data_IF_089282306647
#
_entry.id   IF_089282306647
#
_cell.length_a   1.000
_cell.length_b   1.000
_cell.length_c   1.000
_cell.angle_alpha   90.00
_cell.angle_beta   90.00
_cell.angle_gamma   90.00
#
_symmetry.space_group_name_H-M   'P 1'
#
loop_
_entity.id
_entity.type
_entity.pdbx_description
1 polymer ?
#
# COMPACT_ATOMS: atom_id res chain seq x y z
N UNK A 1 -3.52 0.03 -1.84
CA UNK A 1 -4.58 -0.65 -2.18
C UNK A 1 -5.11 0.26 -3.49
N UNK A 2 -5.47 1.70 -2.84
CA UNK A 2 -6.10 2.63 -3.63
C UNK A 2 -5.24 2.77 -5.02
N UNK A 3 -3.86 2.96 -4.64
CA UNK A 3 -2.91 3.73 -5.46
C UNK A 3 -3.37 2.92 -7.72
N UNK A 4 -3.54 2.08 -7.19
CA UNK A 4 -4.10 1.29 -8.49
C UNK A 4 -5.33 1.05 -8.76
N UNK A 5 -6.35 2.11 -8.97
CA UNK A 5 -7.84 2.40 -9.05
C UNK A 5 -8.44 0.76 -9.82
N UNK A 6 -7.81 0.86 -10.71
CA UNK A 6 -8.58 -0.55 -11.65
C UNK A 6 -8.28 -1.88 -11.20
N UNK A 7 -7.20 -2.46 -10.20
CA UNK A 7 -6.98 -3.65 -9.42
C UNK A 7 -7.73 -3.29 -8.07
N UNK A 8 -8.12 -1.91 -7.80
CA UNK A 8 -9.33 -1.72 -6.76
C UNK A 8 -10.39 -2.35 -7.05
N UNK A 9 -10.88 -1.49 -8.48
CA UNK A 9 -12.37 -1.51 -8.71
C UNK A 9 -12.46 -3.29 -9.31
N UNK A 10 -11.73 -4.05 -9.85
CA UNK A 10 -12.06 -5.21 -10.06
C UNK A 10 -12.01 -5.81 -8.67
N UNK A 11 -11.40 -5.71 -7.51
CA UNK A 11 -11.46 -6.62 -6.39
C UNK A 11 -12.32 -6.21 -5.80
N UNK A 12 -13.39 -4.61 -5.87
CA UNK A 12 -14.12 -5.01 -5.21
C UNK A 12 -15.60 -5.23 -6.10
N UNK A 13 -15.43 -5.61 -7.46
CA UNK A 13 -16.23 -5.83 -8.26
C UNK A 13 -16.34 -7.85 -8.24
N UNK A 14 -15.15 -8.35 -8.30
CA UNK A 14 -15.01 -9.95 -7.50
C UNK A 14 -15.95 -10.25 -6.20
N UNK A 15 -15.96 -9.54 -5.23
CA UNK A 15 -16.37 -9.14 -3.92
C UNK A 15 -17.72 -9.51 -4.13
N UNK A 16 -18.60 -8.45 -4.71
CA UNK A 16 -19.86 -8.54 -5.35
C UNK A 16 -19.96 -9.79 -5.90
N UNK A 17 -19.87 -9.97 -7.15
CA UNK A 17 -20.33 -10.56 -7.95
C UNK A 17 -19.37 -12.29 -7.95
N UNK A 18 -18.28 -12.26 -7.45
CA UNK A 18 -17.76 -13.63 -7.40
C UNK A 18 -16.98 -13.69 -8.65
N UNK A 19 -15.81 -14.41 -8.87
CA UNK A 19 -15.01 -14.96 -9.81
C UNK A 19 -15.63 -15.67 -11.00
N UNK A 20 -16.52 -16.78 -10.45
CA UNK A 20 -16.91 -18.03 -11.85
C UNK A 20 -18.79 -17.81 -11.74
N UNK A 21 -19.72 -16.56 -12.00
CA UNK A 21 -20.80 -15.77 -11.99
C UNK A 21 -21.29 -16.13 -13.87
N UNK A 22 -22.23 -16.33 -13.83
CA UNK A 22 -22.98 -17.62 -15.29
C UNK A 22 -24.02 -17.05 -15.24
N UNK A 23 -24.92 -16.49 -14.46
CA UNK A 23 -26.27 -16.14 -14.48
C UNK A 23 -27.04 -14.82 -13.80
N UNK A 24 -26.47 -14.22 -13.18
CA UNK A 24 -27.04 -12.92 -12.45
C UNK A 24 -25.66 -12.33 -12.10
N UNK A 25 -25.30 -10.92 -12.25
CA UNK A 25 -24.54 -9.64 -12.31
C UNK A 25 -24.70 -8.62 -11.63
N UNK A 26 -24.61 -8.03 -10.86
CA UNK A 26 -24.26 -6.52 -10.60
C UNK A 26 -23.95 -5.76 -12.11
N UNK A 27 -24.44 -5.25 -12.90
CA UNK A 27 -24.26 -4.57 -13.79
C UNK A 27 -22.82 -3.28 -13.40
N UNK A 28 -21.76 -3.43 -13.53
CA UNK A 28 -21.05 -1.92 -13.01
C UNK A 28 -20.50 -1.41 -14.25
N UNK A 29 -21.63 -0.69 -14.28
CA UNK A 29 -21.08 0.42 -16.02
C UNK A 29 -20.28 1.38 -15.45
N UNK A 30 -20.07 2.33 -16.20
CA UNK A 30 -18.75 3.81 -16.30
C UNK A 30 -19.91 4.31 -15.06
N UNK A 31 -20.97 4.69 -14.82
CA UNK A 31 -21.81 5.51 -13.73
C UNK A 31 -21.08 5.19 -12.34
N UNK A 32 -20.70 3.68 -12.19
CA UNK A 32 -20.42 3.54 -10.68
C UNK A 32 -18.65 3.21 -10.64
N UNK A 33 -18.74 3.74 -9.27
CA UNK A 33 -17.15 4.68 -8.98
C UNK A 33 -16.65 3.93 -7.66
N UNK A 34 -15.47 3.89 -7.43
CA UNK A 34 -14.94 3.94 -6.25
C UNK A 34 -15.53 4.76 -5.27
N UNK A 35 -16.30 4.37 -4.48
CA UNK A 35 -16.41 5.82 -3.21
C UNK A 35 -16.20 5.06 -1.72
N UNK A 36 -14.86 6.09 -0.95
CA UNK A 36 -14.92 6.23 0.14
C UNK A 36 -16.07 6.19 1.41
N UNK A 37 -15.78 5.23 2.20
CA UNK A 37 -16.68 5.36 3.41
C UNK A 37 -16.44 6.98 4.24
N UNK A 38 -15.44 7.04 4.86
CA UNK A 38 -14.58 8.00 5.36
C UNK A 38 -14.28 8.71 4.94
N UNK A 39 -14.64 10.50 4.88
CA UNK A 39 -14.27 11.53 4.04
C UNK A 39 -12.66 11.25 3.69
N UNK A 40 -12.03 11.91 2.64
CA UNK A 40 -10.86 11.88 2.18
C UNK A 40 -10.34 13.20 2.30
N UNK A 41 -11.17 14.25 3.00
CA UNK A 41 -10.79 15.63 3.57
C UNK A 41 -10.87 15.30 5.17
N UNK A 42 -9.26 14.99 5.39
CA UNK A 42 -8.87 15.31 6.64
C UNK A 42 -8.75 15.54 7.81
N UNK A 43 -9.03 17.34 7.29
CA UNK A 43 -9.88 18.30 8.42
C UNK A 43 -11.56 18.32 8.41
N UNK A 44 -11.75 16.84 8.34
CA UNK A 44 -13.61 17.18 8.41
C UNK A 44 -14.24 16.71 9.87
N UNK A 45 -14.74 17.91 10.42
CA UNK A 45 -14.56 18.13 11.62
C UNK A 45 -16.20 17.08 12.01
N UNK A 46 -16.91 16.59 11.44
CA UNK A 46 -18.06 15.86 11.52
C UNK A 46 -17.14 14.11 11.70
N UNK A 47 -16.42 13.77 10.63
CA UNK A 47 -15.43 12.59 10.78
C UNK A 47 -14.38 12.54 11.75
N UNK A 48 -14.37 13.65 12.33
CA UNK A 48 -13.57 13.49 14.02
C UNK A 48 -14.28 13.60 14.71
N UNK A 49 -15.32 13.81 15.06
CA UNK A 49 -16.38 13.60 16.23
C UNK A 49 -16.88 12.17 16.02
N UNK A 50 -17.13 11.61 14.61
CA UNK A 50 -17.76 9.99 14.61
C UNK A 50 -16.55 8.85 14.27
N UNK A 51 -15.46 9.26 14.83
CA UNK A 51 -14.39 8.34 14.98
C UNK A 51 -13.91 8.87 16.28
N UNK A 52 -13.33 9.55 16.54
CA UNK A 52 -13.10 10.28 18.12
C UNK A 52 -11.47 10.72 17.93
N UNK A 53 -10.98 10.45 19.41
CA UNK A 53 -9.89 11.15 19.45
C UNK A 53 -8.77 10.65 18.71
N UNK A 54 -8.71 8.96 18.00
CA UNK A 54 -7.85 8.76 17.05
C UNK A 54 -8.21 9.21 16.21
N UNK A 55 -8.77 9.90 15.46
CA UNK A 55 -9.04 10.43 13.99
C UNK A 55 -8.14 10.25 12.94
N UNK A 56 -6.96 11.35 14.03
CA UNK A 56 -5.89 11.21 12.64
C UNK A 56 -5.01 10.06 12.33
N UNK A 57 -5.31 8.82 13.46
CA UNK A 57 -3.96 7.27 13.33
C UNK A 57 -5.23 6.84 12.59
N UNK A 58 -6.45 6.50 12.69
CA UNK A 58 -7.62 6.37 11.80
C UNK A 58 -7.63 6.37 10.37
N UNK A 59 -7.37 7.56 10.02
CA UNK A 59 -7.49 8.14 8.94
C UNK A 59 -5.94 7.89 8.23
N UNK A 60 -5.16 8.22 8.76
CA UNK A 60 -4.00 7.63 7.79
C UNK A 60 -4.00 5.94 7.65
N UNK A 61 -4.33 5.49 8.41
CA UNK A 61 -4.36 3.66 8.39
C UNK A 61 -5.18 3.57 7.38
N UNK A 62 -6.25 3.83 7.50
CA UNK A 62 -7.42 3.04 6.67
C UNK A 62 -8.58 3.38 5.77
N UNK A 63 -7.87 5.19 5.37
CA UNK A 63 -8.72 5.98 4.40
C UNK A 63 -8.88 5.04 3.30
N UNK A 64 -7.39 4.66 2.69
CA UNK A 64 -7.27 3.67 1.23
C UNK A 64 -7.46 2.45 1.25
N UNK A 65 -7.98 1.47 2.45
CA UNK A 65 -7.65 0.22 2.75
C UNK A 65 -9.33 -0.35 2.22
N UNK A 66 -9.39 -1.91 2.31
CA UNK A 66 -10.83 -2.44 1.70
C UNK A 66 -11.74 -2.59 2.47
N UNK A 67 -11.61 -1.89 3.96
CA UNK A 67 -12.67 -1.63 4.75
C UNK A 67 -13.52 -0.47 4.57
N UNK A 68 -12.42 0.47 3.95
CA UNK A 68 -13.66 1.95 4.10
C UNK A 68 -13.54 2.12 2.02
N UNK A 69 -13.63 1.00 1.31
CA UNK A 69 -13.92 1.53 -0.03
C UNK A 69 -15.36 0.37 -0.59
N UNK A 70 -15.84 1.50 -1.20
CA UNK A 70 -17.12 0.63 -1.76
C UNK A 70 -17.39 1.08 -3.44
N UNK A 71 -18.05 0.14 -4.82
CA UNK A 71 -18.83 0.77 -5.28
C UNK A 71 -20.01 1.11 -5.29
N UNK A 72 -20.38 2.41 -5.83
CA UNK A 72 -21.47 3.02 -5.41
C UNK A 72 -21.66 3.85 -7.21
N UNK A 73 -23.04 4.10 -7.73
CA UNK A 73 -23.74 4.77 -8.42
C UNK A 73 -23.52 6.21 -7.97
N UNK A 74 -23.87 6.88 -7.09
CA UNK A 74 -24.25 7.67 -6.27
C UNK A 74 -23.28 8.38 -5.40
N UNK A 75 -21.78 8.64 -5.97
CA UNK A 75 -20.23 9.04 -5.57
C UNK A 75 -20.87 10.83 -5.69
N UNK A 76 -21.38 11.34 -6.54
CA UNK A 76 -21.41 12.41 -6.38
C UNK A 76 -22.27 13.27 -5.08
N UNK A 77 -23.10 12.00 -5.12
CA UNK A 77 -24.31 12.48 -3.72
C UNK A 77 -23.75 12.19 -2.33
N UNK A 78 -22.72 11.63 -2.42
CA UNK A 78 -22.10 11.11 -1.32
C UNK A 78 -20.80 11.87 -0.99
N UNK A 79 -19.68 11.89 -1.51
CA UNK A 79 -18.34 12.33 -1.34
C UNK A 79 -17.86 12.22 0.03
N UNK A 80 -17.67 13.66 0.27
CA UNK A 80 -16.91 13.86 1.51
C UNK A 80 -17.94 13.82 3.44
N UNK A 81 -19.59 13.32 3.01
CA UNK A 81 -20.38 14.11 3.95
C UNK A 81 -19.94 12.69 4.94
N UNK A 82 -21.01 13.30 5.95
CA UNK A 82 -20.57 12.17 7.33
C UNK A 82 -21.53 10.86 7.19
N UNK A 83 -21.10 10.26 8.12
CA UNK A 83 -21.58 8.58 7.48
C UNK A 83 -22.81 8.48 7.68
N UNK A 84 -23.78 9.32 8.69
CA UNK A 84 -25.01 9.19 8.62
C UNK A 84 -25.71 9.68 7.28
N UNK A 85 -24.88 10.45 6.77
CA UNK A 85 -25.50 11.27 5.48
C UNK A 85 -25.73 10.10 4.49
N UNK A 86 -24.26 9.51 4.44
CA UNK A 86 -24.60 8.26 3.28
C UNK A 86 -25.70 7.56 3.02
N UNK A 87 -26.77 7.64 2.89
CA UNK A 87 -28.23 7.35 3.07
C UNK A 87 -28.57 6.83 1.50
N UNK A 88 -27.85 6.90 0.77
CA UNK A 88 -27.92 6.31 -0.55
C UNK A 88 -27.42 4.85 -0.94
N UNK A 89 -26.42 5.07 -0.07
CA UNK A 89 -25.86 3.09 -0.27
C UNK A 89 -27.06 2.43 0.91
N UNK A 90 -27.16 2.78 1.91
CA UNK A 90 -27.97 2.15 3.12
C UNK A 90 -29.67 1.92 2.38
N UNK A 91 -30.08 3.08 1.25
CA UNK A 91 -31.56 2.66 0.75
C UNK A 91 -31.62 1.97 -0.48
N UNK A 92 -30.13 2.32 -1.54
CA UNK A 92 -30.58 2.13 -3.14
C UNK A 92 -29.08 1.31 -3.07
N UNK A 93 -28.20 1.19 -2.70
CA UNK A 93 -27.17 0.16 -3.35
C UNK A 93 -27.70 -1.35 -3.48
N UNK A 94 -27.55 -1.98 -5.22
CA UNK A 94 -27.69 -2.50 -5.80
C UNK A 94 -26.19 -4.08 -5.34
N UNK A 95 -25.41 -3.43 -4.39
CA UNK A 95 -24.24 -4.17 -4.17
C UNK A 95 -24.62 -4.97 -2.90
N UNK A 96 -25.04 -6.20 -3.00
CA UNK A 96 -25.62 -6.82 -2.05
C UNK A 96 -24.41 -7.21 -1.13
N UNK A 97 -23.55 -7.96 -1.39
CA UNK A 97 -22.63 -8.58 -0.43
C UNK A 97 -21.45 -7.63 -0.44
N UNK A 98 -21.24 -6.23 -1.35
CA UNK A 98 -19.96 -5.76 -1.17
C UNK A 98 -20.67 -4.23 0.14
N UNK A 99 -21.77 -4.13 -0.30
CA UNK A 99 -22.30 -3.33 0.72
C UNK A 99 -23.06 -3.76 2.06
N UNK A 100 -23.53 -4.51 2.32
CA UNK A 100 -24.04 -5.10 3.52
C UNK A 100 -23.63 -4.67 4.78
N UNK A 101 -22.44 -4.33 4.90
CA UNK A 101 -22.30 -3.66 6.44
C UNK A 101 -22.35 -2.17 6.57
N UNK A 102 -22.74 -1.59 5.41
CA UNK A 102 -23.08 -0.22 5.81
C UNK A 102 -24.44 -0.47 5.52
N UNK A 103 -25.60 -1.26 5.34
CA UNK A 103 -27.01 -0.61 5.24
C UNK A 103 -27.64 -0.26 6.21
N UNK A 104 -27.31 -1.40 7.37
CA UNK A 104 -27.98 -1.48 8.52
C UNK A 104 -26.94 -0.76 9.72
N UNK A 105 -25.70 0.28 9.68
CA UNK A 105 -24.58 0.48 10.62
C UNK A 105 -25.18 1.84 10.88
N UNK A 106 -24.91 1.98 12.05
CA UNK A 106 -25.25 3.76 12.44
C UNK A 106 -24.25 4.10 12.10
N UNK A 107 -23.11 3.66 12.77
CA UNK A 107 -21.75 4.51 13.01
C UNK A 107 -20.51 3.30 12.52
N UNK A 108 -19.39 5.07 11.66
CA UNK A 108 -18.57 4.48 10.84
C UNK A 108 -17.10 4.57 11.62
N UNK A 109 -16.97 4.12 12.58
CA UNK A 109 -15.15 3.96 13.33
C UNK A 109 -14.54 2.83 12.77
N UNK A 110 -13.59 2.92 14.11
CA UNK A 110 -12.28 2.23 13.49
C UNK A 110 -12.25 0.42 13.33
N UNK A 111 -13.57 0.07 14.30
CA UNK A 111 -14.44 -1.12 14.65
C UNK A 111 -14.90 -1.75 13.76
N UNK A 112 -15.75 -0.63 13.05
CA UNK A 112 -16.52 -1.11 12.15
C UNK A 112 -15.49 -1.54 10.83
N UNK A 113 -14.54 -0.50 10.34
CA UNK A 113 -13.71 -0.32 9.24
C UNK A 113 -13.12 -1.72 9.32
N UNK A 114 -12.20 -2.45 10.43
CA UNK A 114 -11.71 -3.69 10.62
C UNK A 114 -12.57 -4.78 10.48
N UNK A 115 -13.97 -4.45 10.85
CA UNK A 115 -14.57 -5.80 10.79
C UNK A 115 -15.01 -5.97 9.27
N UNK A 116 -15.04 -4.98 8.66
CA UNK A 116 -15.32 -4.72 7.34
C UNK A 116 -14.25 -5.70 6.70
N UNK A 117 -13.38 -4.69 6.84
CA UNK A 117 -12.22 -5.29 6.13
C UNK A 117 -11.92 -6.52 6.16
N UNK A 118 -12.21 -7.22 7.50
CA UNK A 118 -11.68 -8.80 7.33
C UNK A 118 -12.72 -9.82 6.84
N UNK A 119 -13.93 -8.83 7.11
CA UNK A 119 -15.16 -10.08 6.15
C UNK A 119 -14.99 -9.98 4.69
N UNK A 120 -14.46 -9.06 4.23
CA UNK A 120 -14.53 -8.69 2.40
C UNK A 120 -13.03 -9.61 2.47
N UNK A 121 -11.34 -9.37 2.98
CA UNK A 121 -10.32 -10.45 2.76
C UNK A 121 -11.08 -11.56 3.07
N UNK A 122 -11.81 -12.15 3.66
CA UNK A 122 -11.88 -13.51 3.67
C UNK A 122 -12.87 -13.90 2.35
N UNK A 123 -13.51 -13.28 1.80
CA UNK A 123 -14.68 -13.29 0.75
C UNK A 123 -13.62 -13.35 0.20
N UNK A 124 -12.67 -12.55 -0.55
CA UNK A 124 -11.43 -12.53 -1.94
C UNK A 124 -10.52 -13.49 -1.37
N UNK A 125 -10.15 -14.02 -0.94
CA UNK A 125 -9.19 -15.51 -0.02
C UNK A 125 -9.89 -16.20 -0.33
N UNK A 126 -11.24 -16.16 -0.34
CA UNK A 126 -11.95 -17.98 -0.40
C UNK A 126 -12.62 -18.00 -2.07
N UNK A 127 -12.86 -16.49 -2.70
CA UNK A 127 -12.58 -16.43 -4.24
C UNK A 127 -11.79 -17.14 -4.99
N UNK A 128 -10.78 -16.39 -4.84
CA UNK A 128 -9.42 -16.56 -5.92
C UNK A 128 -8.45 -17.79 -5.75
N UNK A 129 -8.83 -18.82 -5.17
CA UNK A 129 -8.66 -20.22 -5.21
C UNK A 129 -6.87 -19.73 -4.92
N UNK A 130 -6.28 -18.88 -4.20
CA UNK A 130 -5.16 -18.63 -4.55
C UNK A 130 -3.87 -19.59 -4.21
N UNK A 131 -2.86 -19.90 -5.50
CA UNK A 131 -1.94 -20.97 -4.67
C UNK A 131 -1.19 -20.94 -3.80
N UNK A 132 -1.04 -22.29 -3.38
CA UNK A 132 -0.84 -22.72 -1.77
C UNK A 132 0.58 -21.41 -1.39
N UNK A 133 0.89 -21.60 -1.73
CA UNK A 133 2.52 -20.28 -1.80
C UNK A 133 2.25 -18.91 -1.38
N UNK A 134 0.70 -18.44 -1.64
CA UNK A 134 0.34 -17.53 -1.15
C UNK A 134 -0.49 -17.54 -0.10
N UNK A 135 -0.58 -19.10 0.27
CA UNK A 135 -1.26 -19.13 1.61
C UNK A 135 -0.66 -19.33 2.60
N UNK A 136 1.05 -19.21 2.40
CA UNK A 136 2.03 -19.62 3.81
C UNK A 136 2.30 -18.20 3.67
N UNK A 137 1.97 -16.91 3.77
CA UNK A 137 1.74 -15.42 4.09
C UNK A 137 1.51 -15.84 6.08
N UNK A 138 2.58 -16.55 6.62
CA UNK A 138 2.94 -16.25 8.10
C UNK A 138 2.44 -15.14 8.73
N UNK A 139 0.89 -15.24 9.15
CA UNK A 139 0.69 -14.07 10.12
C UNK A 139 2.26 -14.01 11.18
N UNK A 140 3.37 -13.51 10.93
CA UNK A 140 4.33 -13.11 11.44
C UNK A 140 3.82 -12.32 12.45
N UNK A 141 4.08 -12.24 14.16
CA UNK A 141 3.21 -11.11 15.12
C UNK A 141 4.23 -10.28 15.16
N UNK A 142 3.38 -9.03 15.17
CA UNK A 142 4.13 -7.79 14.68
C UNK A 142 5.58 -7.43 15.33
N UNK A 143 6.02 -8.59 16.10
CA UNK A 143 7.37 -8.31 16.74
C UNK A 143 8.32 -7.83 15.53
N UNK A 144 9.00 -6.93 15.86
CA UNK A 144 10.21 -6.49 14.64
C UNK A 144 9.71 -6.07 13.20
N UNK A 145 8.37 -6.25 13.20
CA UNK A 145 8.23 -4.82 12.00
C UNK A 145 8.24 -3.23 12.02
N UNK A 146 8.75 -2.67 11.37
CA UNK A 146 8.67 -1.48 11.31
C UNK A 146 8.02 -1.07 9.56
N UNK A 147 7.46 0.10 9.76
CA UNK A 147 7.47 1.39 8.98
C UNK A 147 8.58 1.98 8.73
N UNK A 148 8.89 2.94 7.81
CA UNK A 148 10.04 3.84 7.20
C UNK A 148 9.36 5.05 8.00
N UNK A 149 8.27 5.50 8.41
CA UNK A 149 8.05 6.41 9.35
C UNK A 149 8.43 6.56 10.91
N UNK A 150 8.56 5.42 11.39
CA UNK A 150 8.75 5.37 12.86
C UNK A 150 10.37 5.70 13.01
N UNK A 151 10.18 6.66 14.33
CA UNK A 151 11.45 7.76 14.38
C UNK A 151 12.36 6.56 15.63
N UNK A 152 12.95 5.20 14.75
CA UNK A 152 13.33 4.45 15.45
C UNK A 152 14.97 4.80 15.34
N UNK A 153 15.60 3.91 16.11
CA UNK A 153 17.31 3.74 15.45
C UNK A 153 17.70 2.32 15.85
N UNK A 154 18.22 2.04 14.29
CA UNK A 154 18.12 0.90 14.02
C UNK A 154 19.97 0.75 14.27
N UNK A 155 20.40 1.44 15.06
CA UNK A 155 22.41 1.17 14.88
C UNK A 155 22.72 -0.53 15.87
N UNK A 156 23.29 -1.02 15.44
CA UNK A 156 23.45 -2.28 15.71
C UNK A 156 22.82 -3.56 15.55
N UNK A 157 21.36 -3.23 14.98
CA UNK A 157 20.18 -3.83 14.03
C UNK A 157 20.31 -4.74 13.08
N UNK A 158 20.11 -5.74 12.87
CA UNK A 158 20.22 -6.26 11.43
C UNK A 158 18.51 -6.26 10.25
N UNK A 159 18.34 -6.33 9.21
CA UNK A 159 17.56 -6.36 8.58
C UNK A 159 17.28 -7.71 8.52
N UNK A 160 16.22 -8.54 8.71
CA UNK A 160 15.66 -9.69 8.22
C UNK A 160 15.04 -10.04 7.02
N UNK A 161 13.65 -9.00 6.71
CA UNK A 161 13.12 -9.24 5.58
C UNK A 161 12.44 -8.17 5.15
N UNK A 162 12.04 -7.85 4.50
CA UNK A 162 11.01 -6.94 4.10
C UNK A 162 10.05 -6.75 3.00
N UNK A 163 9.25 -6.12 3.17
CA UNK A 163 7.76 -6.33 1.75
C UNK A 163 7.39 -5.28 1.14
N UNK A 164 8.24 -5.03 -0.21
CA UNK A 164 7.62 -4.33 -1.17
C UNK A 164 6.82 -4.18 -2.47
N UNK A 165 5.71 -3.60 -2.34
CA UNK A 165 4.79 -3.48 -2.97
C UNK A 165 3.80 -4.79 -2.94
N UNK A 166 4.03 -5.74 -2.26
CA UNK A 166 3.83 -7.25 -1.47
C UNK A 166 4.64 -8.09 -1.79
N UNK A 167 5.38 -7.92 -2.05
CA UNK A 167 6.40 -8.64 -2.66
C UNK A 167 7.51 -9.05 -1.60
N UNK A 168 7.80 -10.13 -0.54
CA UNK A 168 8.33 -10.43 0.45
C UNK A 168 9.83 -10.85 -0.09
N UNK A 169 10.76 -10.38 0.69
CA UNK A 169 12.23 -10.76 0.53
C UNK A 169 12.96 -10.66 2.08
N UNK A 170 13.75 -11.75 1.89
CA UNK A 170 14.47 -12.26 3.13
C UNK A 170 15.71 -11.91 2.39
N UNK A 171 16.32 -11.12 4.07
CA UNK A 171 17.67 -10.34 3.82
C UNK A 171 18.70 -10.62 5.06
N UNK A 172 19.79 -10.64 4.93
CA UNK A 172 20.98 -10.54 5.51
C UNK A 172 21.90 -9.27 6.51
N UNK A 173 21.55 -8.16 5.70
CA UNK A 173 21.78 -7.04 5.52
C UNK A 173 21.03 -5.69 5.24
N UNK A 174 20.91 -4.92 5.78
CA UNK A 174 20.38 -3.49 5.63
C UNK A 174 20.70 -3.16 3.77
N UNK A 175 22.33 -3.51 3.39
CA UNK A 175 22.77 -2.92 2.78
C UNK A 175 22.28 -4.19 0.98
N UNK A 176 22.18 -5.66 1.36
CA UNK A 176 21.66 -5.99 0.73
C UNK A 176 19.62 -5.86 0.73
N UNK A 177 18.83 -5.42 1.44
CA UNK A 177 17.72 -4.55 1.10
C UNK A 177 17.33 -3.62 0.23
N UNK A 178 18.77 -2.12 0.61
CA UNK A 178 18.68 -1.70 -0.43
C UNK A 178 18.75 -2.21 -1.61
N UNK A 179 19.92 -2.63 -1.81
CA UNK A 179 19.95 -3.57 -3.37
C UNK A 179 18.40 -4.23 -3.80
N UNK A 180 18.35 -5.16 -2.99
CA UNK A 180 17.20 -5.69 -3.25
C UNK A 180 15.71 -5.03 -3.35
N UNK A 181 15.41 -3.99 -3.03
CA UNK A 181 14.63 -3.20 -3.36
C UNK A 181 15.20 -2.49 -4.50
N UNK A 182 16.27 -1.77 -5.00
CA UNK A 182 16.57 -1.63 -6.73
C UNK A 182 16.09 -2.66 -7.58
N UNK A 183 16.65 -3.71 -7.28
CA UNK A 183 15.89 -4.78 -8.40
C UNK A 183 14.71 -5.04 -8.52
N UNK A 184 13.92 -4.66 -7.53
CA UNK A 184 12.40 -5.10 -7.51
C UNK A 184 11.65 -3.63 -8.48
N UNK A 185 12.30 -2.28 -8.09
CA UNK A 185 11.94 -1.45 -8.65
C UNK A 185 12.33 -1.11 -10.27
N UNK A 186 13.62 -1.83 -10.32
CA UNK A 186 14.00 -2.31 -11.65
C UNK A 186 13.38 -2.97 -12.74
N UNK A 187 13.29 -4.01 -12.12
CA UNK A 187 12.00 -4.84 -13.01
C UNK A 187 10.49 -4.16 -13.11
N UNK A 188 10.55 -3.10 -12.73
CA UNK A 188 9.07 -2.02 -12.32
C UNK A 188 9.14 -1.32 -13.40
N UNK A 189 10.23 -0.15 -13.02
CA UNK A 189 10.49 0.61 -14.24
C UNK A 189 11.82 1.06 -14.62
N UNK A 190 12.27 -0.14 -15.57
CA UNK A 190 13.90 -0.17 -16.06
C UNK A 190 14.66 0.95 -16.39
N UNK A 191 13.43 1.54 -17.18
CA UNK A 191 13.87 2.54 -18.39
C UNK A 191 14.60 4.01 -17.30
N UNK A 192 13.71 3.79 -16.31
CA UNK A 192 13.77 5.07 -15.21
C UNK A 192 14.91 4.92 -14.32
N UNK A 193 15.12 3.58 -13.50
CA UNK A 193 16.50 3.49 -13.10
C UNK A 193 17.68 3.72 -14.11
N UNK A 194 17.75 3.28 -15.10
CA UNK A 194 18.56 3.31 -16.08
C UNK A 194 19.23 4.73 -16.66
N UNK A 195 18.17 5.76 -16.31
CA UNK A 195 18.01 7.04 -16.86
C UNK A 195 18.40 8.08 -15.25
N UNK A 196 18.32 7.14 -14.26
CA UNK A 196 19.38 7.78 -13.34
C UNK A 196 20.98 7.63 -12.93
N UNK A 197 20.81 6.51 -13.46
CA UNK A 197 22.21 5.76 -13.68
C UNK A 197 23.49 6.53 -14.13
N UNK A 198 22.65 6.82 -15.31
CA UNK A 198 23.22 7.75 -16.85
C UNK A 198 23.36 8.22 -16.53
N UNK A 199 22.90 9.35 -15.79
CA UNK A 199 22.94 10.85 -15.16
C UNK A 199 24.08 11.21 -14.25
N UNK A 200 24.41 9.68 -13.24
CA UNK A 200 25.40 9.84 -12.30
C UNK A 200 24.08 10.28 -10.75
N UNK A 201 23.31 9.86 -10.81
CA UNK A 201 22.10 10.72 -9.89
C UNK A 201 22.65 11.15 -8.48
N UNK A 202 22.21 12.35 -8.24
CA UNK A 202 22.59 12.51 -6.74
C UNK A 202 21.61 12.71 -5.62
N UNK A 203 21.23 12.04 -4.87
CA UNK A 203 19.79 12.37 -4.25
C UNK A 203 19.98 13.88 -3.63
N UNK A 204 18.93 14.91 -3.35
CA UNK A 204 18.74 16.10 -2.82
C UNK A 204 19.64 16.07 -1.83
N UNK A 205 20.41 16.61 -0.66
CA UNK A 205 21.06 17.19 0.20
C UNK A 205 22.06 16.42 0.20
N UNK A 206 22.54 15.43 -0.86
CA UNK A 206 24.02 14.46 -1.28
C UNK A 206 25.03 15.26 -2.37
N UNK A 207 26.31 14.76 -1.36
CA UNK A 207 27.34 15.32 -2.47
C UNK A 207 27.65 13.84 -3.46
N UNK A 208 27.63 12.55 -2.59
CA UNK A 208 27.39 11.17 -3.41
C UNK A 208 26.44 11.14 -4.32
N UNK A 209 27.23 10.62 -5.53
CA UNK A 209 26.70 9.68 -6.75
C UNK A 209 25.55 8.40 -5.73
N UNK A 210 24.56 8.36 -6.00
CA UNK A 210 23.61 7.63 -5.66
C UNK A 210 23.52 6.03 -6.65
N UNK A 211 23.13 6.66 -7.99
CA UNK A 211 23.23 5.76 -8.93
C UNK A 211 24.46 5.49 -9.98
N UNK A 212 24.77 4.83 -10.68
CA UNK A 212 26.11 5.15 -11.75
C UNK A 212 26.00 4.10 -12.64
N UNK A 213 26.40 3.91 -13.67
CA UNK A 213 26.77 2.87 -14.99
C UNK A 213 28.77 2.68 -14.68
N UNK A 214 28.95 3.56 -13.58
CA UNK A 214 30.38 3.45 -13.83
C UNK A 214 30.68 3.20 -12.12
N UNK A 215 31.31 1.93 -11.54
CA UNK A 215 31.00 1.64 -10.30
C UNK A 215 32.17 2.69 -9.51
N UNK A 216 33.21 2.52 -10.25
CA UNK A 216 34.12 3.89 -9.68
C UNK A 216 34.22 4.78 -9.29
N UNK A 217 32.57 5.26 -9.48
CA UNK A 217 32.16 6.52 -8.88
C UNK A 217 31.20 6.58 -7.78
N UNK A 218 31.55 5.27 -7.23
CA UNK A 218 31.01 4.91 -5.89
C UNK A 218 31.68 4.52 -5.08
N UNK A 219 31.39 4.57 -3.70
CA UNK A 219 32.70 4.32 -2.68
C UNK A 219 32.29 2.57 -2.20
N UNK A 220 30.95 2.22 -2.27
CA UNK A 220 30.57 0.77 -2.25
C UNK A 220 29.55 0.49 -2.93
N UNK A 221 29.93 0.46 -4.51
CA UNK A 221 29.01 0.30 -5.57
C UNK A 221 28.25 -1.68 -5.60
N UNK A 222 27.04 -1.29 -5.36
CA UNK A 222 26.98 -2.84 -5.70
C UNK A 222 25.87 -2.95 -7.28
N UNK A 223 25.91 -4.16 -8.11
CA UNK A 223 25.75 -3.90 -9.44
C UNK A 223 23.94 -4.79 -8.81
N UNK A 224 22.82 -4.26 -9.58
CA UNK A 224 21.67 -4.45 -9.12
C UNK A 224 21.00 -5.04 -11.20
N UNK A 225 20.52 -6.58 -10.10
CA UNK A 225 20.11 -6.99 -11.18
C UNK A 225 21.12 -7.91 -12.96
N UNK A 226 22.69 -7.69 -12.38
CA UNK A 226 23.73 -7.86 -13.15
C UNK A 226 23.23 -6.67 -14.60
N UNK A 227 22.49 -5.71 -14.36
CA UNK A 227 21.93 -4.39 -15.30
C UNK A 227 23.08 -3.61 -15.96
N UNK A 228 24.57 -3.59 -15.13
CA UNK A 228 25.00 -2.37 -15.43
C UNK A 228 25.01 -1.07 -14.62
N UNK A 229 23.88 -1.11 -13.69
CA UNK A 229 23.70 -0.37 -12.79
C UNK A 229 24.18 -0.72 -11.74
N UNK A 230 24.70 0.22 -10.94
CA UNK A 230 25.52 0.09 -9.36
C UNK A 230 24.92 1.08 -8.48
N UNK A 231 24.23 1.11 -7.48
CA UNK A 231 24.30 1.66 -5.98
C UNK A 231 25.25 1.67 -5.14
N UNK A 232 25.13 2.95 -5.00
CA UNK A 232 26.27 2.96 -3.41
C UNK A 232 25.81 2.77 -2.08
N UNK A 233 26.20 1.88 -1.82
CA UNK A 233 25.84 1.21 -0.85
C UNK A 233 26.57 1.17 0.67
N UNK A 234 27.66 1.79 0.97
CA UNK A 234 28.93 2.41 1.88
C UNK A 234 28.06 3.58 2.80
N UNK A 235 26.75 2.66 3.65
CA UNK A 235 25.83 3.64 4.36
C UNK A 235 25.44 3.12 5.92
N UNK A 236 25.33 3.66 6.81
CA UNK A 236 24.87 3.35 7.94
C UNK A 236 23.47 2.55 7.72
N UNK A 237 22.60 1.33 8.66
CA UNK A 237 21.11 0.98 8.72
C UNK A 237 19.99 2.27 8.18
N UNK A 238 20.38 3.24 9.59
CA UNK A 238 19.26 4.62 9.14
C UNK A 238 19.41 5.12 8.01
N UNK A 239 20.76 5.71 7.44
CA UNK A 239 21.14 6.15 6.35
C UNK A 239 20.54 5.53 4.88
N UNK A 240 20.46 3.72 5.05
CA UNK A 240 19.80 2.94 3.99
C UNK A 240 18.47 3.38 4.21
N UNK A 241 17.43 3.60 4.91
CA UNK A 241 16.21 3.78 5.34
C UNK A 241 16.13 4.93 5.10
N UNK A 242 17.18 5.93 4.90
CA UNK A 242 16.69 7.68 4.42
C UNK A 242 16.55 7.38 3.29
N UNK A 243 17.43 6.81 2.78
CA UNK A 243 18.02 6.42 0.86
C UNK A 243 16.74 5.69 0.68
N UNK A 244 16.05 4.80 0.96
CA UNK A 244 14.80 3.55 0.70
C UNK A 244 13.85 4.90 0.32
N UNK A 245 13.43 5.85 1.40
CA UNK A 245 12.38 6.88 1.18
C UNK A 245 12.77 7.52 0.21
N UNK A 246 13.66 8.23 -0.24
CA UNK A 246 13.95 9.26 -1.60
C UNK A 246 13.98 8.27 -2.93
N UNK A 247 14.12 7.32 -2.41
CA UNK A 247 13.77 6.16 -3.70
C UNK A 247 12.65 5.90 -3.65
N UNK A 248 11.73 5.92 -2.61
CA UNK A 248 10.32 5.86 -3.15
C UNK A 248 9.90 6.82 -3.57
N UNK A 249 10.12 7.83 -3.24
CA UNK A 249 9.68 9.28 -3.70
C UNK A 249 9.93 9.45 -4.98
N UNK A 250 11.03 9.30 -5.62
CA UNK A 250 11.46 9.58 -7.03
C UNK A 250 10.65 8.62 -7.73
N UNK A 251 10.30 7.27 -7.28
CA UNK A 251 9.10 6.29 -8.13
C UNK A 251 8.20 6.37 -7.72
N UNK A 252 7.21 7.60 -7.15
CA UNK A 252 6.09 7.86 -6.48
C UNK A 252 5.24 7.06 -5.98
N UNK A 253 6.23 5.92 -5.14
CA UNK A 253 5.37 4.70 -4.10
C UNK A 253 5.05 5.66 -2.85
N UNK A 254 4.13 5.29 -2.06
CA UNK A 254 3.73 5.08 -0.22
C UNK A 254 5.26 4.79 0.28
N UNK A 255 5.42 5.42 1.19
CA UNK A 255 5.99 4.75 2.37
C UNK A 255 5.21 3.17 3.01
N UNK A 256 3.84 3.40 2.91
CA UNK A 256 3.26 2.08 3.30
C UNK A 256 3.37 1.14 2.43
N UNK A 257 4.04 1.16 1.10
CA UNK A 257 4.22 -0.01 0.00
C UNK A 257 5.62 -0.85 0.60
N UNK A 258 6.11 0.17 1.37
CA UNK A 258 7.43 -0.91 2.30
C UNK A 258 7.52 -1.05 3.87
N UNK A 259 7.76 -2.18 3.91
CA UNK A 259 7.73 -2.67 5.56
C UNK A 259 9.15 -3.58 5.52
N UNK A 260 9.58 -3.50 6.84
CA UNK A 260 10.84 -4.09 6.88
C UNK A 260 10.91 -4.58 8.51
N UNK A 261 11.70 -6.10 8.62
CA UNK A 261 11.51 -6.86 9.97
C UNK A 261 13.11 -6.21 9.91
N UNK A 262 13.53 -6.55 11.35
CA UNK A 262 14.64 -6.38 12.09
C UNK A 262 14.86 -7.61 13.20
N UNK A 263 15.93 -8.34 13.16
CA UNK A 263 16.54 -8.98 14.61
C UNK A 263 17.21 -7.90 15.55
#
# INVERSE_FOLDING_TARGET
MYQNRDSCRLLLKILENGIDTLKETVNINKDVTIEHLMSQNRDSEEWHKEIGDNFYYVWDKYIHTLGNLTLTGYNSELFDKPFIEKNMIKVRSKFVFLNSDIIDKEHWNEEAIRARAERLSSKLLSELRLPDEFKKIKKEDGSGRHSLDENVDFTGKKAKSFILLGENREVRSATEMLVSVCEILNELEPDKLLHLARQNFIPENSQKVLFSLNSTLLTDGKEISNSGIYIETNKSFNDILRTIKKILDIFALSYDDFVFYVN
#
